data_IF_560661866769
#
_entry.id   IF_560661866769
#
_cell.length_a   1.000
_cell.length_b   1.000
_cell.length_c   1.000
_cell.angle_alpha   90.00
_cell.angle_beta   90.00
_cell.angle_gamma   90.00
#
_symmetry.space_group_name_H-M   'P 1'
#
loop_
_entity.id
_entity.type
_entity.pdbx_description
1 polymer ?
#
# COMPACT_ATOMS: atom_id res chain seq x y z
N UNK A 1 -4.71 14.24 8.94
CA UNK A 1 -4.24 12.96 9.22
C UNK A 1 -3.18 12.54 7.88
N UNK A 2 -2.53 11.60 8.63
CA UNK A 2 -1.18 11.68 7.50
C UNK A 2 -1.94 10.62 6.09
N UNK A 3 -2.93 9.66 6.34
CA UNK A 3 -3.62 9.08 5.42
C UNK A 3 -4.46 9.81 3.99
N UNK A 4 -4.85 10.88 4.60
CA UNK A 4 -5.71 11.75 4.06
C UNK A 4 -4.95 12.77 3.31
N UNK A 5 -3.76 13.40 4.05
CA UNK A 5 -3.16 14.11 3.11
C UNK A 5 -2.16 13.18 2.06
N UNK A 6 -1.59 12.40 2.12
CA UNK A 6 -1.37 10.99 1.17
C UNK A 6 -2.26 10.94 -0.35
N UNK A 7 -3.89 10.91 0.18
CA UNK A 7 -4.40 10.61 -0.40
C UNK A 7 -4.92 12.09 -1.17
N UNK A 8 -4.77 13.45 -1.15
CA UNK A 8 -5.04 14.59 -1.57
C UNK A 8 -3.31 14.94 -2.02
N UNK A 9 -2.38 14.18 -2.10
CA UNK A 9 -0.80 14.55 -2.48
C UNK A 9 -0.26 15.20 -1.98
N UNK A 10 -1.01 16.20 -1.02
CA UNK A 10 -0.55 16.86 -0.06
C UNK A 10 1.07 16.26 0.69
N UNK A 11 2.37 17.18 0.04
CA UNK A 11 3.60 16.56 0.67
C UNK A 11 3.75 17.30 1.73
N UNK A 12 3.21 18.53 2.01
CA UNK A 12 3.68 19.35 3.06
C UNK A 12 2.90 19.08 4.27
N UNK A 13 1.65 18.44 4.41
CA UNK A 13 0.82 17.93 5.25
C UNK A 13 1.38 16.07 5.17
N UNK A 14 1.97 15.89 4.33
CA UNK A 14 2.75 14.27 4.99
C UNK A 14 4.19 14.68 5.68
N UNK A 15 4.78 15.46 5.47
CA UNK A 15 6.07 15.77 6.12
C UNK A 15 5.42 16.13 7.50
N UNK A 16 4.12 16.87 8.07
CA UNK A 16 3.82 17.20 8.91
C UNK A 16 3.36 15.89 9.94
N UNK A 17 2.69 15.32 8.91
CA UNK A 17 1.56 14.41 9.92
C UNK A 17 2.79 12.91 10.20
N UNK A 18 4.00 12.69 9.26
CA UNK A 18 5.10 11.90 9.12
C UNK A 18 5.18 11.14 11.00
N UNK A 19 5.02 11.50 11.88
CA UNK A 19 4.62 10.83 13.20
C UNK A 19 3.62 9.98 13.63
N UNK A 20 2.55 10.17 12.43
CA UNK A 20 1.07 8.94 12.15
C UNK A 20 1.94 8.00 11.61
N UNK A 21 3.08 7.88 11.27
CA UNK A 21 3.83 6.92 10.32
C UNK A 21 3.27 5.33 11.04
N UNK A 22 3.14 4.44 10.59
CA UNK A 22 2.82 2.90 10.72
C UNK A 22 1.41 2.72 11.46
N UNK A 23 0.61 4.10 11.75
CA UNK A 23 -0.61 3.98 11.76
C UNK A 23 -1.77 3.31 10.85
N UNK A 24 -2.05 2.80 11.21
CA UNK A 24 -3.38 1.53 10.62
C UNK A 24 -5.27 2.48 10.35
N UNK A 25 -5.18 2.21 9.44
CA UNK A 25 -6.71 2.47 9.48
C UNK A 25 -7.61 1.24 9.68
N UNK A 26 -9.03 1.69 9.57
CA UNK A 26 -10.40 0.74 10.00
C UNK A 26 -10.04 -0.17 8.44
N UNK A 27 -9.13 -0.35 8.07
CA UNK A 27 -8.96 -1.65 7.01
C UNK A 27 -7.52 -1.99 7.06
N UNK A 28 -6.76 -1.56 8.07
CA UNK A 28 -5.57 -2.83 8.37
C UNK A 28 -4.44 -1.14 7.14
N UNK A 29 -4.76 -0.70 6.66
CA UNK A 29 -3.79 -0.24 5.69
C UNK A 29 -2.76 1.24 5.90
N UNK A 30 -1.69 1.05 5.78
CA UNK A 30 -1.01 1.92 6.38
C UNK A 30 -0.95 3.69 5.16
N UNK A 31 0.17 4.07 5.65
CA UNK A 31 -0.31 5.29 4.88
C UNK A 31 0.72 5.25 3.68
N UNK A 32 1.83 4.25 3.66
CA UNK A 32 2.37 3.83 2.19
C UNK A 32 1.43 3.00 1.29
N UNK A 33 0.66 2.13 1.38
CA UNK A 33 0.00 1.37 1.03
C UNK A 33 -1.11 1.89 0.36
N UNK A 34 -1.78 3.19 1.20
CA UNK A 34 -2.86 4.41 0.45
C UNK A 34 -2.00 5.25 -0.40
N UNK A 35 -0.45 5.24 -0.29
CA UNK A 35 0.09 6.48 -1.00
C UNK A 35 1.01 5.40 -2.37
N UNK A 36 0.37 4.43 -1.98
CA UNK A 36 1.12 3.07 -3.56
C UNK A 36 -0.67 2.93 -4.18
N UNK A 37 -1.24 3.10 -3.67
CA UNK A 37 -2.72 2.67 -4.31
C UNK A 37 -3.28 3.88 -4.92
N UNK A 38 -2.78 5.26 -4.41
CA UNK A 38 -2.98 6.33 -5.44
C UNK A 38 -1.85 7.18 -6.11
N UNK A 39 -0.87 6.44 -6.43
CA UNK A 39 0.07 6.73 -7.11
C UNK A 39 1.67 7.64 -6.82
N UNK A 40 0.74 7.97 -5.43
CA UNK A 40 1.84 9.12 -4.50
C UNK A 40 3.22 8.77 -4.63
N UNK A 41 4.04 9.35 -5.28
CA UNK A 41 5.27 8.90 -5.62
C UNK A 41 6.65 9.90 -4.20
N UNK A 42 5.64 11.03 -3.67
CA UNK A 42 6.98 11.41 -3.29
C UNK A 42 6.38 10.77 -1.71
N UNK A 43 5.56 10.28 -1.20
CA UNK A 43 4.75 10.09 0.32
C UNK A 43 5.65 8.50 0.28
N UNK A 44 5.70 8.02 -1.03
CA UNK A 44 6.06 6.38 -1.26
C UNK A 44 7.80 6.96 -0.70
N UNK A 45 8.61 7.56 -1.61
CA UNK A 45 9.91 7.62 -0.79
C UNK A 45 9.97 8.10 0.64
N UNK A 46 9.23 9.15 1.26
CA UNK A 46 9.17 9.52 2.66
C UNK A 46 9.16 8.74 3.32
N UNK A 47 8.20 7.17 3.34
CA UNK A 47 7.57 6.99 4.16
C UNK A 47 7.85 4.75 3.77
N UNK A 48 8.83 5.37 2.55
CA UNK A 48 9.37 3.47 2.43
C UNK A 48 10.65 3.08 3.41
N UNK A 49 10.72 3.41 3.93
CA UNK A 49 11.86 3.47 5.31
C UNK A 49 11.37 2.98 6.79
N UNK A 50 10.58 3.57 6.57
CA UNK A 50 9.25 3.11 7.84
C UNK A 50 8.46 2.46 7.86
N UNK A 51 7.76 2.28 6.80
CA UNK A 51 6.37 1.60 6.39
C UNK A 51 6.70 0.04 5.65
N UNK A 52 7.92 0.13 4.61
CA UNK A 52 8.58 -0.97 3.86
C UNK A 52 8.25 -2.30 4.52
N UNK A 53 7.61 -3.39 3.87
CA UNK A 53 7.28 -4.74 4.46
C UNK A 53 6.37 -4.52 4.89
N UNK A 54 5.65 -3.91 5.25
CA UNK A 54 4.37 -3.73 6.30
C UNK A 54 3.36 -4.62 5.49
N UNK A 55 2.29 -5.76 5.96
CA UNK A 55 1.08 -6.01 5.23
C UNK A 55 -0.21 -5.28 5.79
N UNK A 56 -0.90 -5.35 5.14
CA UNK A 56 -2.46 -5.63 5.76
C UNK A 56 -3.00 -6.30 6.88
N UNK A 57 -3.11 -6.12 8.00
CA UNK A 57 -3.40 -7.19 9.43
C UNK A 57 -5.03 -7.44 9.09
N UNK A 58 -5.06 -8.57 9.13
CA UNK A 58 -6.61 -9.03 8.91
C UNK A 58 -7.30 -8.95 10.22
N UNK A 59 -8.35 -8.28 10.28
CA UNK A 59 -9.22 -8.03 11.76
C UNK A 59 -10.39 -8.74 11.80
N UNK A 60 -10.77 -9.37 12.50
CA UNK A 60 -11.88 -10.24 12.70
C UNK A 60 -13.12 -9.30 12.27
N UNK A 61 -12.98 -8.20 12.35
CA UNK A 61 -14.42 -7.44 11.96
C UNK A 61 -14.35 -6.96 10.87
N UNK A 62 -13.85 -6.98 10.24
CA UNK A 62 -13.59 -7.14 8.54
C UNK A 62 -14.34 -8.08 8.31
N UNK A 63 -15.62 -8.52 7.79
CA UNK A 63 -16.16 -9.75 7.39
C UNK A 63 -16.65 -9.30 5.82
N UNK A 64 -16.14 -10.27 4.78
CA UNK A 64 -16.72 -9.50 3.70
C UNK A 64 -15.59 -9.88 2.18
N UNK A 65 -15.95 -9.95 0.87
CA UNK A 65 -15.12 -10.06 -0.61
C UNK A 65 -14.22 -9.36 -0.31
N UNK A 66 -14.21 -7.87 0.24
CA UNK A 66 -13.15 -6.91 0.34
C UNK A 66 -11.63 -7.37 1.45
N UNK A 67 -12.61 -7.68 2.29
CA UNK A 67 -11.79 -8.01 3.53
C UNK A 67 -10.57 -9.13 2.95
N UNK A 68 -11.19 -10.22 2.53
CA UNK A 68 -10.34 -11.43 1.87
C UNK A 68 -9.71 -11.05 0.99
N UNK A 69 -10.10 -9.80 -0.11
CA UNK A 69 -9.31 -9.17 -1.20
C UNK A 69 -8.22 -8.56 -0.85
N UNK A 70 -7.88 -7.67 0.85
CA UNK A 70 -7.33 -6.81 1.34
C UNK A 70 -6.18 -7.67 2.46
N UNK A 71 -6.39 -8.64 2.80
CA UNK A 71 -5.97 -9.83 3.88
C UNK A 71 -4.12 -10.10 3.05
N UNK A 72 -3.13 -9.19 4.09
CA UNK A 72 -1.97 -9.78 3.89
C UNK A 72 -1.54 -8.79 2.87
N UNK A 73 -1.97 -8.04 1.85
CA UNK A 73 -1.86 -7.15 1.03
C UNK A 73 -0.56 -5.99 1.16
N UNK A 74 0.39 -6.24 0.46
CA UNK A 74 1.54 -5.04 0.68
C UNK A 74 1.58 -3.59 -0.04
N UNK A 75 1.95 -2.68 0.12
CA UNK A 75 2.36 -1.21 -0.80
C UNK A 75 2.38 -1.81 -2.05
N UNK A 76 3.11 -2.55 -3.01
CA UNK A 76 3.68 -3.21 -4.34
C UNK A 76 2.30 -3.97 -4.61
N UNK A 77 1.96 -4.19 -4.23
CA UNK A 77 0.38 -5.21 -4.62
C UNK A 77 -0.62 -4.00 -4.96
N UNK A 78 -1.35 -3.13 -3.88
CA UNK A 78 -1.54 -2.41 -4.46
C UNK A 78 -1.13 -1.19 -5.45
N UNK A 79 -0.11 -1.20 -5.95
CA UNK A 79 1.00 0.19 -6.71
C UNK A 79 0.47 -0.78 -8.36
N UNK A 80 0.46 -2.36 -8.10
CA UNK A 80 0.53 -3.28 -9.33
C UNK A 80 -1.18 -3.26 -9.70
N UNK A 81 -2.00 -3.65 -8.60
CA UNK A 81 -3.00 -3.08 -9.03
C UNK A 81 -3.87 -2.08 -9.64
N UNK A 82 -3.72 -0.60 -9.14
CA UNK A 82 -3.59 0.43 -9.69
C UNK A 82 -2.98 0.65 -10.82
N UNK A 83 -2.00 -0.52 -11.42
CA UNK A 83 -1.09 -0.29 -12.93
C UNK A 83 -0.01 0.93 -12.51
N UNK A 84 0.13 2.01 -11.59
CA UNK A 84 1.20 2.74 -10.83
C UNK A 84 2.77 2.18 -11.29
N UNK A 85 3.30 2.08 -12.12
CA UNK A 85 4.53 2.17 -12.72
C UNK A 85 5.60 2.20 -12.07
N UNK A 86 6.25 3.14 -11.80
CA UNK A 86 6.67 4.11 -10.90
C UNK A 86 6.74 3.69 -9.37
N UNK A 87 5.54 3.58 -9.42
CA UNK A 87 5.31 3.20 -7.59
C UNK A 87 5.97 1.20 -7.50
N UNK A 88 5.62 1.13 -8.34
CA UNK A 88 5.49 -0.73 -8.60
C UNK A 88 7.25 -0.58 -8.85
N UNK A 89 8.13 0.17 -9.40
CA UNK A 89 9.32 0.33 -9.60
C UNK A 89 10.38 0.38 -7.97
N UNK A 90 9.85 1.58 -7.28
CA UNK A 90 10.29 1.76 -6.04
C UNK A 90 10.04 0.62 -5.37
N UNK A 91 8.90 0.24 -5.16
CA UNK A 91 8.71 -0.58 -3.87
C UNK A 91 9.00 -2.02 -4.27
N UNK A 92 9.47 -1.98 -5.49
CA UNK A 92 9.63 -3.50 -6.27
C UNK A 92 11.33 -4.10 -5.81
N UNK A 93 12.07 -3.03 -5.41
CA UNK A 93 13.40 -3.60 -4.31
C UNK A 93 13.42 -3.97 -3.03
N UNK A 94 11.88 -4.04 -2.59
CA UNK A 94 11.97 -3.86 -1.13
C UNK A 94 10.74 -5.22 -0.81
N UNK A 95 9.62 -4.63 -1.33
CA UNK A 95 8.22 -5.69 -1.55
C UNK A 95 8.58 -7.01 -2.53
N UNK A 96 9.87 -7.29 -3.33
CA UNK A 96 9.67 -8.07 -4.27
C UNK A 96 9.68 -9.45 -3.49
N UNK A 97 8.89 -10.65 -3.75
CA UNK A 97 8.60 -11.95 -3.56
C UNK A 97 7.53 -12.19 -2.18
N UNK A 98 7.19 -10.64 -1.68
CA UNK A 98 6.07 -10.81 -0.14
C UNK A 98 4.99 -11.49 -1.22
N UNK A 99 3.94 -12.16 -0.53
CA UNK A 99 2.81 -13.16 -0.70
C UNK A 99 1.43 -12.44 0.21
N UNK A 100 0.58 -12.40 -0.39
CA UNK A 100 -0.72 -11.84 0.40
C UNK A 100 -1.07 -12.84 1.44
N UNK A 101 -2.01 -13.08 1.92
CA UNK A 101 -2.88 -14.24 2.70
C UNK A 101 -3.17 -15.28 1.77
N UNK A 102 -3.84 -15.03 0.62
CA UNK A 102 -4.03 -16.52 -0.72
C UNK A 102 -3.21 -16.79 -1.55
N UNK A 103 -1.38 -15.90 -1.23
CA UNK A 103 -0.33 -16.90 -1.68
C UNK A 103 -0.30 -15.94 -3.02
N UNK A 104 -0.52 -15.18 -3.58
CA UNK A 104 -0.24 -14.10 -4.76
C UNK A 104 0.41 -13.18 -4.52
N UNK A 105 1.61 -12.90 -5.23
CA UNK A 105 2.17 -12.00 -5.76
C UNK A 105 1.69 -10.62 -6.42
N UNK A 106 2.77 -9.56 -6.25
CA UNK A 106 2.06 -8.20 -6.73
C UNK A 106 1.86 -8.58 -8.42
N UNK A 107 2.93 -9.44 -8.87
CA UNK A 107 2.69 -9.26 -10.37
C UNK A 107 1.60 -10.58 -10.69
N UNK A 108 0.46 -11.01 -10.08
CA UNK A 108 -0.10 -12.02 -9.99
C UNK A 108 -1.06 -11.11 -10.15
N UNK A 109 -1.56 -9.83 -9.42
CA UNK A 109 -2.13 -9.43 -8.80
C UNK A 109 -2.50 -8.27 -10.40
N UNK A 110 -1.25 -8.07 -10.84
CA UNK A 110 -0.96 -6.69 -11.99
C UNK A 110 -1.94 -7.97 -12.81
N UNK A 111 -1.44 -8.86 -13.03
CA UNK A 111 -2.28 -9.50 -14.84
C UNK A 111 -3.53 -9.82 -14.22
N UNK A 112 -4.21 -9.88 -12.83
CA UNK A 112 -5.62 -10.08 -12.59
C UNK A 112 -6.32 -9.19 -13.40
N UNK A 113 -5.83 -7.67 -12.93
CA UNK A 113 -6.18 -6.50 -12.91
C UNK A 113 -5.90 -5.92 -14.52
N UNK A 114 -5.67 -6.76 -15.35
CA UNK A 114 -5.44 -6.14 -16.94
C UNK A 114 -4.65 -5.11 -17.08
N UNK A 115 -3.75 -5.06 -16.09
CA UNK A 115 -2.37 -4.10 -16.06
C UNK A 115 -0.81 -4.89 -16.69
N UNK A 116 -0.89 -5.04 -17.80
CA UNK A 116 0.67 -6.00 -18.57
C UNK A 116 1.12 -4.74 -19.34
#
# INVERSE_FOLDING_TARGET
DLMLAVINRNAFDTFCYLRQARLRNILGMTALMMAAKHGNQQAIEDLIDVEGCMQVDQQDWMVGEESTSLAGKTALMFAAESGHLSAVARLSSIEAGMVDKIGETALMKATTMNHI
#
